data_IF_414561095094
#
_entry.id   IF_414561095094
#
_cell.length_a   1.000
_cell.length_b   1.000
_cell.length_c   1.000
_cell.angle_alpha   90.00
_cell.angle_beta   90.00
_cell.angle_gamma   90.00
#
_symmetry.space_group_name_H-M   'P 1'
#
loop_
_entity.id
_entity.type
_entity.pdbx_description
1 polymer ?
#
# COMPACT_ATOMS: atom_id res chain seq x y z
N UNK A 1 -1.81 -51.28 -2.36
CA UNK A 1 -2.35 -50.75 -1.58
C UNK A 1 -1.06 -50.13 -1.14
N UNK A 2 -0.72 -48.86 -1.14
CA UNK A 2 0.59 -48.61 -0.41
C UNK A 2 0.40 -48.40 0.77
N UNK A 3 1.48 -49.44 1.33
CA UNK A 3 1.65 -49.56 2.87
C UNK A 3 2.35 -48.35 3.66
N UNK A 4 1.39 -47.81 4.47
CA UNK A 4 1.82 -46.59 5.00
C UNK A 4 2.90 -47.17 6.04
N UNK A 5 3.96 -46.08 6.36
CA UNK A 5 4.76 -46.41 6.93
C UNK A 5 3.98 -46.59 8.50
N UNK A 6 4.22 -47.22 9.40
CA UNK A 6 3.84 -48.03 10.59
C UNK A 6 3.91 -46.85 11.23
N UNK A 7 4.79 -46.32 11.47
CA UNK A 7 4.78 -44.55 12.51
C UNK A 7 3.92 -43.72 11.78
N UNK A 8 3.83 -43.82 11.14
CA UNK A 8 2.85 -42.61 10.23
C UNK A 8 1.11 -42.96 10.96
N UNK A 9 1.04 -44.52 10.76
CA UNK A 9 -0.45 -45.32 10.77
C UNK A 9 -0.32 -44.87 12.71
N UNK A 10 0.80 -45.09 13.69
CA UNK A 10 0.76 -45.05 15.01
C UNK A 10 0.41 -43.50 15.30
N UNK A 11 0.88 -42.97 14.54
CA UNK A 11 0.81 -40.79 14.85
C UNK A 11 -0.90 -40.48 14.61
N UNK A 12 -1.52 -40.93 13.24
CA UNK A 12 -2.57 -41.08 13.13
C UNK A 12 -3.67 -41.35 14.23
N UNK A 13 -3.30 -42.46 14.84
CA UNK A 13 -3.96 -43.23 15.56
C UNK A 13 -3.95 -42.42 17.08
N UNK A 14 -2.60 -42.01 17.51
CA UNK A 14 -3.03 -41.08 18.64
C UNK A 14 -3.74 -39.89 18.68
N UNK A 15 -3.78 -39.14 17.67
CA UNK A 15 -4.46 -37.75 17.69
C UNK A 15 -5.60 -38.39 17.53
N UNK A 16 -6.44 -39.68 16.90
CA UNK A 16 -7.80 -40.12 16.79
C UNK A 16 -8.24 -40.80 17.58
N UNK A 17 -7.41 -41.05 18.65
CA UNK A 17 -7.71 -41.99 19.89
C UNK A 17 -9.66 -41.73 21.10
N UNK A 18 -10.04 -42.43 20.44
CA UNK A 18 -11.98 -42.50 21.09
C UNK A 18 -11.58 -43.11 22.79
N UNK A 19 -12.44 -42.13 23.87
CA UNK A 19 -12.71 -42.29 24.64
C UNK A 19 -12.20 -41.92 25.98
N UNK A 20 -10.45 -42.45 26.44
CA UNK A 20 -10.28 -42.83 27.66
C UNK A 20 -9.16 -41.23 27.62
N UNK A 21 -9.10 -40.74 26.44
CA UNK A 21 -8.04 -39.47 25.83
C UNK A 21 -8.42 -38.71 25.78
N UNK A 22 -9.69 -38.14 25.60
CA UNK A 22 -10.11 -36.52 25.57
C UNK A 22 -9.64 -35.69 25.84
N UNK A 23 -8.65 -35.41 26.68
CA UNK A 23 -7.72 -34.42 26.88
C UNK A 23 -6.78 -34.53 26.22
N UNK A 24 -6.08 -35.33 25.72
CA UNK A 24 -4.91 -35.36 24.05
C UNK A 24 -5.92 -34.56 22.81
N UNK A 25 -6.82 -35.05 23.09
CA UNK A 25 -8.16 -34.85 21.90
C UNK A 25 -8.36 -33.15 21.39
N UNK A 26 -8.66 -32.94 23.01
CA UNK A 26 -9.13 -31.86 22.98
C UNK A 26 -7.65 -30.48 22.78
N UNK A 27 -6.34 -30.82 23.48
CA UNK A 27 -4.98 -30.40 23.28
C UNK A 27 -4.61 -29.95 21.48
N UNK A 28 -4.93 -30.89 20.89
CA UNK A 28 -4.62 -31.55 19.32
C UNK A 28 -5.91 -30.14 18.97
N UNK A 29 -7.16 -30.30 18.81
CA UNK A 29 -7.89 -29.17 18.63
C UNK A 29 -7.38 -27.71 18.63
N UNK A 30 -6.74 -27.72 19.93
CA UNK A 30 -6.65 -26.48 20.27
C UNK A 30 -5.04 -25.85 19.68
N UNK A 31 -4.75 -27.22 19.64
CA UNK A 31 -3.15 -26.43 18.49
C UNK A 31 -3.14 -26.68 17.17
N UNK A 32 -4.31 -27.28 16.35
CA UNK A 32 -4.98 -26.67 14.86
C UNK A 32 -5.51 -25.90 14.80
N UNK A 33 -6.64 -25.35 15.86
CA UNK A 33 -7.08 -23.96 16.04
C UNK A 33 -5.98 -22.89 16.21
N UNK A 34 -5.04 -23.47 16.71
CA UNK A 34 -4.12 -22.31 17.01
C UNK A 34 -3.24 -21.63 15.86
N UNK A 35 -2.67 -22.54 15.27
CA UNK A 35 -2.03 -22.88 13.86
C UNK A 35 -3.18 -22.17 12.85
N UNK A 36 -4.73 -22.45 12.68
CA UNK A 36 -5.41 -22.04 12.16
C UNK A 36 -5.69 -20.81 11.73
N UNK A 37 -5.48 -19.97 13.20
CA UNK A 37 -6.13 -18.41 13.29
C UNK A 37 -4.75 -18.20 12.72
N UNK A 38 -3.83 -18.53 13.46
CA UNK A 38 -1.95 -17.70 13.01
C UNK A 38 -2.14 -17.71 11.48
N UNK A 39 -2.82 -18.74 10.88
CA UNK A 39 -2.68 -18.69 9.27
C UNK A 39 -3.55 -17.65 8.89
N UNK A 40 -4.96 -17.85 9.09
CA UNK A 40 -6.24 -16.88 8.70
C UNK A 40 -5.52 -15.48 9.19
N UNK A 41 -5.26 -15.25 10.33
CA UNK A 41 -4.52 -13.74 10.23
C UNK A 41 -3.89 -13.20 9.87
N UNK A 42 -2.88 -13.82 9.18
CA UNK A 42 -1.32 -13.85 8.59
C UNK A 42 -2.28 -13.46 7.06
N UNK A 43 -3.12 -14.16 6.53
CA UNK A 43 -3.44 -13.91 4.93
C UNK A 43 -4.66 -12.81 5.00
N UNK A 44 -5.42 -12.57 6.09
CA UNK A 44 -5.78 -11.31 5.88
C UNK A 44 -5.24 -10.39 6.44
N UNK A 45 -4.36 -10.00 7.15
CA UNK A 45 -3.85 -8.93 7.38
C UNK A 45 -2.41 -8.43 6.42
N UNK A 46 -2.04 -9.14 5.49
CA UNK A 46 -1.24 -9.10 4.29
C UNK A 46 -1.84 -8.40 3.39
N UNK A 47 -3.04 -9.83 3.11
CA UNK A 47 -4.15 -8.91 1.75
C UNK A 47 -4.69 -7.77 1.99
N UNK A 48 -4.96 -7.36 2.97
CA UNK A 48 -5.41 -5.88 3.28
C UNK A 48 -4.04 -5.11 3.17
N UNK A 49 -2.88 -5.51 3.83
CA UNK A 49 -2.02 -4.32 3.68
C UNK A 49 -1.09 -3.93 1.86
N UNK A 50 -1.28 -5.21 1.67
CA UNK A 50 -1.14 -5.40 0.34
C UNK A 50 -2.18 -4.25 -0.68
N UNK A 51 -4.02 -4.79 -0.74
CA UNK A 51 -4.60 -3.74 -1.07
C UNK A 51 -4.14 -2.13 -0.80
N UNK A 52 -3.96 -1.77 0.57
CA UNK A 52 -3.51 -0.64 1.07
C UNK A 52 -2.74 0.57 0.00
N UNK A 53 -1.26 -1.21 -0.07
CA UNK A 53 -0.57 -0.08 -0.51
C UNK A 53 -0.41 -0.24 -2.11
N UNK A 54 -1.34 -1.06 -2.47
CA UNK A 54 -1.72 -0.93 -4.25
C UNK A 54 -3.01 0.29 -4.53
N UNK A 55 -3.85 0.25 -3.71
CA UNK A 55 -4.29 1.16 -3.93
C UNK A 55 -4.20 2.87 -4.03
N UNK A 56 -3.25 2.89 -2.59
CA UNK A 56 -2.45 4.36 -2.85
C UNK A 56 -1.06 4.56 -3.77
N UNK A 57 -0.61 3.54 -4.31
CA UNK A 57 0.24 3.55 -5.55
C UNK A 57 -0.41 3.75 -6.44
N UNK A 58 -1.59 3.38 -6.20
CA UNK A 58 -2.58 3.56 -8.29
C UNK A 58 -2.99 5.44 -7.74
N UNK A 59 -3.80 5.55 -6.93
CA UNK A 59 -3.56 6.78 -6.70
C UNK A 59 -3.01 8.17 -7.53
N UNK A 60 -1.63 7.69 -6.39
CA UNK A 60 -0.72 8.51 -6.31
C UNK A 60 -0.37 8.89 -7.76
N UNK A 61 0.13 7.61 -8.60
CA UNK A 61 0.50 7.69 -9.96
C UNK A 61 -0.31 8.09 -10.74
N UNK A 62 -1.88 8.14 -10.43
CA UNK A 62 -3.41 8.49 -11.41
C UNK A 62 -3.01 10.58 -11.05
N UNK A 63 -2.95 10.55 -9.94
CA UNK A 63 -2.82 11.93 -9.82
C UNK A 63 -1.37 12.86 -10.41
N UNK A 64 -0.27 12.36 -9.70
CA UNK A 64 1.33 13.34 -10.00
C UNK A 64 1.58 11.93 -11.43
N UNK A 65 3.10 13.17 -11.64
CA UNK A 65 3.66 12.33 -12.79
C UNK A 65 4.44 11.36 -12.28
N UNK A 66 5.28 10.57 -13.03
CA UNK A 66 6.18 9.02 -12.35
C UNK A 66 7.06 10.14 -11.86
N UNK A 67 7.69 10.69 -12.65
CA UNK A 67 9.18 11.47 -12.49
C UNK A 67 8.71 13.37 -12.96
N UNK A 68 9.88 14.00 -11.97
CA UNK A 68 9.80 15.62 -12.49
C UNK A 68 11.35 15.97 -12.09
N UNK A 69 11.56 16.54 -13.62
CA UNK A 69 12.59 17.62 -13.69
C UNK A 69 12.86 19.04 -13.49
N UNK A 70 13.50 19.23 -12.39
CA UNK A 70 14.06 20.23 -12.05
C UNK A 70 15.18 20.94 -12.37
N UNK A 71 15.03 22.75 -11.89
CA UNK A 71 16.25 23.31 -12.15
C UNK A 71 16.50 24.30 -10.65
N UNK A 72 17.91 23.90 -10.63
CA UNK A 72 18.42 24.17 -9.30
C UNK A 72 18.68 25.94 -9.55
N UNK A 73 18.38 27.08 -8.67
CA UNK A 73 18.50 28.26 -8.83
C UNK A 73 16.96 28.93 -9.30
N UNK A 74 15.95 28.38 -9.18
CA UNK A 74 14.98 28.70 -10.48
C UNK A 74 14.44 27.90 -11.36
N UNK A 75 13.16 28.37 -12.00
CA UNK A 75 11.93 28.44 -13.22
C UNK A 75 13.36 27.41 -14.44
N UNK A 76 12.80 26.72 -14.75
CA UNK A 76 13.06 26.19 -16.28
C UNK A 76 12.71 26.98 -17.49
N UNK A 77 13.76 27.84 -17.89
CA UNK A 77 13.19 28.57 -19.56
C UNK A 77 12.96 27.54 -20.62
N UNK A 78 13.37 27.56 -21.55
CA UNK A 78 13.88 26.55 -22.72
C UNK A 78 13.44 25.42 -22.43
N UNK A 79 12.21 25.12 -21.83
CA UNK A 79 11.17 24.07 -21.10
C UNK A 79 10.89 23.15 -22.84
N UNK A 80 10.17 23.99 -23.43
CA UNK A 80 10.04 23.05 -25.12
C UNK A 80 11.30 22.24 -25.57
N UNK A 81 12.40 22.86 -25.72
CA UNK A 81 13.74 22.28 -25.74
C UNK A 81 13.58 21.05 -24.95
N UNK A 82 13.46 21.04 -24.08
CA UNK A 82 14.16 20.41 -23.02
C UNK A 82 12.75 19.17 -23.02
N UNK A 83 11.72 19.50 -23.23
CA UNK A 83 10.70 18.53 -23.77
C UNK A 83 10.94 17.55 -24.81
N UNK A 84 11.36 17.95 -26.29
CA UNK A 84 11.82 17.48 -27.05
C UNK A 84 13.19 16.27 -27.43
N UNK A 85 14.07 17.14 -26.31
CA UNK A 85 15.36 16.09 -25.79
C UNK A 85 15.10 14.82 -25.07
N UNK A 86 14.11 14.87 -24.65
CA UNK A 86 13.72 14.13 -23.47
C UNK A 86 13.23 12.93 -24.44
N UNK A 87 12.16 13.48 -25.53
CA UNK A 87 11.56 12.47 -26.01
C UNK A 87 12.78 11.79 -27.26
N UNK A 88 13.09 12.73 -27.45
CA UNK A 88 14.06 12.09 -28.03
C UNK A 88 15.65 10.59 -27.61
N UNK A 89 16.26 11.45 -26.60
CA UNK A 89 16.56 10.09 -25.99
C UNK A 89 16.35 9.19 -25.27
N UNK A 90 14.73 9.53 -24.52
CA UNK A 90 14.38 8.33 -23.85
C UNK A 90 12.85 7.86 -23.99
N UNK A 91 12.64 8.02 -25.06
CA UNK A 91 11.61 7.92 -26.27
C UNK A 91 11.04 6.61 -26.11
N UNK A 92 11.75 5.29 -25.48
CA UNK A 92 11.53 4.02 -25.34
C UNK A 92 11.22 4.15 -24.10
N UNK A 93 11.44 5.09 -22.71
CA UNK A 93 11.16 4.79 -21.32
C UNK A 93 10.22 5.64 -20.96
N UNK A 94 9.92 6.51 -21.63
CA UNK A 94 8.61 7.61 -21.47
C UNK A 94 7.21 7.53 -22.37
N UNK A 95 6.59 7.76 -22.39
CA UNK A 95 5.26 7.44 -22.45
C UNK A 95 4.70 9.04 -22.75
N UNK A 96 5.19 10.18 -22.29
CA UNK A 96 4.75 11.11 -22.52
C UNK A 96 5.35 12.82 -21.43
N UNK A 97 5.64 14.01 -21.80
CA UNK A 97 6.34 14.89 -21.11
C UNK A 97 5.10 16.14 -20.94
N UNK A 98 5.25 16.85 -19.76
CA UNK A 98 4.59 17.84 -19.96
C UNK A 98 4.85 19.39 -19.00
N UNK A 99 5.31 20.69 -19.33
CA UNK A 99 5.58 21.98 -18.66
C UNK A 99 4.40 21.93 -17.52
N UNK A 100 4.79 22.34 -16.44
CA UNK A 100 4.04 22.67 -15.33
C UNK A 100 4.69 23.85 -14.62
N UNK A 101 3.82 24.54 -13.69
CA UNK A 101 3.97 25.35 -12.96
C UNK A 101 3.42 25.11 -11.65
N UNK A 102 4.19 24.91 -10.12
CA UNK A 102 3.93 24.37 -9.04
C UNK A 102 3.81 25.89 -8.51
N UNK A 103 2.75 26.58 -7.57
CA UNK A 103 2.81 27.65 -6.61
C UNK A 103 2.05 27.41 -5.81
N UNK A 104 2.36 28.13 -4.61
CA UNK A 104 0.82 28.43 -3.21
C UNK A 104 0.28 29.55 -3.46
N UNK A 105 -1.05 29.74 -3.29
CA UNK A 105 -1.59 30.87 -3.26
C UNK A 105 -2.57 30.85 -2.62
N UNK A 106 -3.64 31.51 -2.37
CA UNK A 106 -4.89 31.77 -1.36
C UNK A 106 -6.03 31.91 -2.18
N UNK A 107 -7.19 30.98 -2.38
CA UNK A 107 -8.19 31.02 -2.74
C UNK A 107 -9.59 32.22 -1.91
N UNK A 108 -9.99 33.19 -2.57
CA UNK A 108 -10.49 33.74 -1.46
C UNK A 108 -12.62 33.43 -1.70
N UNK A 109 -13.45 33.49 -1.67
CA UNK A 109 -14.64 33.66 -2.40
C UNK A 109 -15.38 34.58 -1.35
N UNK A 110 -16.59 34.87 -0.89
CA UNK A 110 -17.42 35.80 -0.70
C UNK A 110 -17.16 35.47 0.75
N UNK A 111 -17.39 33.90 1.36
CA UNK A 111 -17.45 33.31 2.68
C UNK A 111 -16.52 33.00 3.22
N UNK A 112 -15.67 32.49 2.47
CA UNK A 112 -13.85 31.73 3.11
C UNK A 112 -12.87 32.06 2.11
N UNK A 113 -11.87 32.33 3.06
CA UNK A 113 -10.14 32.04 2.58
C UNK A 113 -9.69 30.58 2.54
N UNK A 114 -8.79 30.10 1.90
CA UNK A 114 -8.36 29.18 1.79
C UNK A 114 -6.66 29.20 0.98
N UNK A 115 -5.93 28.63 2.11
CA UNK A 115 -4.84 28.46 1.06
C UNK A 115 -4.92 26.68 0.00
N UNK A 116 -4.03 27.69 -1.07
CA UNK A 116 -3.74 26.58 -2.11
C UNK A 116 -3.05 26.57 -3.08
N UNK A 117 -2.92 25.19 -3.29
CA UNK A 117 -1.76 24.96 -4.95
C UNK A 117 -2.43 25.17 -5.91
N UNK A 118 -1.72 25.78 -6.62
CA UNK A 118 -1.91 26.17 -7.84
C UNK A 118 -1.14 25.45 -9.11
N UNK A 119 -1.47 25.11 -10.06
CA UNK A 119 -0.73 23.69 -10.92
C UNK A 119 -1.23 24.64 -11.98
N UNK A 120 0.05 24.66 -12.75
CA UNK A 120 -0.46 25.73 -14.27
C UNK A 120 -0.27 24.45 -15.04
N UNK A 121 -1.00 24.49 -16.13
CA UNK A 121 -1.09 23.11 -16.58
C UNK A 121 -1.36 23.23 -18.04
N UNK A 122 -0.60 22.96 -18.68
CA UNK A 122 -0.32 22.56 -20.80
C UNK A 122 -1.76 21.97 -20.85
N UNK A 123 -2.70 22.19 -21.44
CA UNK A 123 -3.91 21.74 -21.87
C UNK A 123 -3.77 20.89 -22.99
N UNK A 124 -2.76 21.00 -24.06
CA UNK A 124 -2.69 19.91 -24.77
C UNK A 124 -1.53 18.94 -24.93
N UNK A 125 -0.87 18.64 -23.30
CA UNK A 125 -0.06 18.13 -23.20
C UNK A 125 -0.32 16.86 -22.01
N UNK A 126 -1.13 17.75 -20.94
CA UNK A 126 -1.30 17.09 -19.35
C UNK A 126 -1.45 16.18 -19.62
N UNK A 127 -2.89 15.73 -20.38
CA UNK A 127 -3.55 14.63 -20.24
C UNK A 127 -2.57 13.06 -20.88
N UNK A 128 -1.19 13.16 -21.59
CA UNK A 128 -0.51 12.37 -21.86
C UNK A 128 0.45 12.05 -20.02
N UNK A 129 0.31 13.07 -19.59
CA UNK A 129 1.12 12.52 -18.08
C UNK A 129 0.26 12.14 -16.85
N UNK A 130 -0.89 12.83 -16.62
CA UNK A 130 -1.71 12.79 -15.58
C UNK A 130 -2.99 12.71 -16.09
N UNK A 131 -3.91 11.73 -14.82
CA UNK A 131 -5.36 11.10 -15.24
C UNK A 131 -6.49 12.56 -14.88
N UNK A 132 -5.83 13.57 -14.92
CA UNK A 132 -6.87 14.68 -14.49
C UNK A 132 -8.19 15.17 -15.32
N UNK A 133 -8.33 14.25 -16.01
CA UNK A 133 -9.43 14.18 -16.85
C UNK A 133 -10.80 13.42 -16.69
N UNK A 134 -9.56 12.23 -15.92
CA UNK A 134 -10.80 11.11 -15.49
C UNK A 134 -11.27 11.68 -14.21
N UNK A 135 -11.07 12.86 -13.31
CA UNK A 135 -11.25 13.11 -12.21
C UNK A 135 -12.34 14.25 -12.38
N UNK A 136 -12.58 14.29 -13.54
CA UNK A 136 -13.22 15.79 -13.35
C UNK A 136 -14.80 15.54 -13.02
N UNK A 137 -16.09 16.20 -12.02
CA UNK A 137 -16.76 16.23 -12.14
C UNK A 137 -17.94 16.65 -12.42
N UNK A 138 -17.71 18.12 -12.49
CA UNK A 138 -18.85 19.23 -13.30
C UNK A 138 -17.43 19.62 -13.82
N UNK A 139 -17.99 19.93 -15.52
CA UNK A 139 -16.99 21.31 -16.24
C UNK A 139 -16.22 20.45 -17.20
N UNK A 140 -15.06 21.02 -17.73
CA UNK A 140 -13.96 20.36 -18.53
C UNK A 140 -12.97 21.01 -18.21
N UNK A 141 -11.87 19.69 -18.58
CA UNK A 141 -10.69 20.87 -18.54
C UNK A 141 -10.38 21.86 -19.40
N UNK A 142 -10.56 21.20 -20.75
CA UNK A 142 -10.61 22.27 -22.06
C UNK A 142 -11.53 24.01 -21.88
N UNK A 143 -12.33 23.62 -20.68
CA UNK A 143 -12.93 25.54 -20.11
C UNK A 143 -11.59 26.11 -19.53
N UNK A 144 -10.53 25.52 -19.19
CA UNK A 144 -9.76 26.37 -18.29
C UNK A 144 -8.99 27.22 -19.63
N UNK A 145 -9.06 27.17 -21.15
CA UNK A 145 -8.54 27.71 -21.82
C UNK A 145 -9.46 29.27 -21.84
N UNK A 146 -8.80 30.33 -22.40
CA UNK A 146 -9.51 31.65 -22.41
C UNK A 146 -10.41 31.93 -22.98
N UNK A 147 -11.74 31.56 -22.66
CA UNK A 147 -12.81 32.01 -22.92
C UNK A 147 -13.58 32.83 -22.67
N UNK A 148 -13.93 33.76 -24.25
CA UNK A 148 -14.90 34.81 -24.14
C UNK A 148 -14.39 36.49 -23.41
N UNK A 149 -14.57 37.30 -24.32
CA UNK A 149 -14.31 38.54 -23.70
C UNK A 149 -15.05 38.90 -22.98
N UNK A 150 -14.88 39.31 -21.33
CA UNK A 150 -15.93 39.50 -20.82
C UNK A 150 -15.97 41.20 -20.35
N UNK A 151 -17.17 41.92 -20.56
CA UNK A 151 -16.35 43.86 -20.17
C UNK A 151 -17.17 44.06 -18.59
N UNK A 152 -15.80 43.84 -18.16
CA UNK A 152 -15.59 44.40 -17.02
C UNK A 152 -15.62 45.76 -16.73
N UNK A 153 -15.47 46.60 -15.35
CA UNK A 153 -15.07 48.29 -15.24
C UNK A 153 -14.42 48.64 -15.55
N UNK A 154 -13.14 48.07 -16.05
CA UNK A 154 -11.70 48.05 -16.20
C UNK A 154 -11.62 47.93 -17.69
N UNK A 155 -12.37 47.27 -18.25
CA UNK A 155 -12.16 46.82 -20.08
C UNK A 155 -12.78 45.73 -20.69
N UNK A 156 -12.57 45.25 -21.67
CA UNK A 156 -12.87 44.00 -22.32
C UNK A 156 -11.34 42.97 -21.64
N UNK A 157 -11.77 41.89 -20.88
CA UNK A 157 -10.60 41.05 -20.51
C UNK A 157 -11.69 39.54 -20.70
N UNK A 158 -10.85 39.05 -21.19
CA UNK A 158 -11.00 37.34 -21.15
C UNK A 158 -11.34 36.82 -19.74
N UNK A 159 -12.29 35.90 -19.55
CA UNK A 159 -12.74 35.50 -19.00
C UNK A 159 -12.18 34.05 -18.91
N UNK A 160 -11.25 34.49 -17.46
CA UNK A 160 -10.18 32.90 -17.34
C UNK A 160 -10.79 32.24 -16.42
N UNK A 161 -10.79 30.84 -16.71
CA UNK A 161 -11.40 29.49 -16.12
C UNK A 161 -10.48 29.03 -14.78
N UNK A 162 -10.58 28.59 -14.17
CA UNK A 162 -10.07 27.75 -12.78
C UNK A 162 -10.50 26.63 -12.22
N UNK A 163 -9.74 25.61 -12.31
CA UNK A 163 -10.35 23.98 -11.96
C UNK A 163 -10.14 24.33 -10.13
N UNK A 164 -11.16 23.95 -9.26
CA UNK A 164 -10.73 23.61 -8.18
C UNK A 164 -11.00 22.01 -7.62
N UNK A 165 -10.63 21.41 -6.44
CA UNK A 165 -10.99 20.36 -6.13
C UNK A 165 -12.34 20.23 -5.47
N UNK A 166 -13.40 18.94 -5.43
CA UNK A 166 -14.32 18.87 -4.67
C UNK A 166 -14.43 19.61 -3.18
N UNK A 167 -13.75 18.92 -2.32
CA UNK A 167 -13.37 19.91 -1.08
C UNK A 167 -13.05 20.91 -1.29
N UNK A 168 -11.90 21.56 -1.87
CA UNK A 168 -11.73 23.23 -1.89
C UNK A 168 -13.20 24.03 -2.41
N UNK A 169 -13.69 23.41 -3.14
CA UNK A 169 -15.07 23.66 -3.98
C UNK A 169 -16.15 23.94 -2.48
N UNK A 170 -16.14 22.94 -1.93
CA UNK A 170 -17.47 22.79 -0.45
C UNK A 170 -16.47 23.36 0.28
N UNK A 171 -15.39 23.64 0.82
CA UNK A 171 -14.93 24.47 1.69
C UNK A 171 -15.26 26.09 1.41
N UNK A 172 -15.12 26.09 0.28
CA UNK A 172 -15.02 27.86 -0.11
C UNK A 172 -16.33 28.36 -0.44
N UNK A 173 -17.38 27.03 -0.53
CA UNK A 173 -18.86 27.49 -0.74
C UNK A 173 -19.21 27.98 -1.77
N UNK A 174 -18.33 27.69 -3.26
CA UNK A 174 -17.89 27.52 -4.58
C UNK A 174 -18.77 27.06 -4.93
N UNK A 175 -19.33 26.87 -6.51
CA UNK A 175 -20.16 25.71 -7.66
C UNK A 175 -19.54 26.48 -8.79
N UNK A 176 -19.85 25.39 -9.65
CA UNK A 176 -19.16 25.99 -11.49
C UNK A 176 -20.04 27.04 -11.90
N UNK A 177 -19.40 27.66 -12.60
CA UNK A 177 -20.13 29.47 -12.28
C UNK A 177 -19.20 30.26 -11.38
N UNK A 178 -19.34 30.07 -10.34
CA UNK A 178 -19.37 30.84 -9.12
C UNK A 178 -17.69 31.82 -9.84
N UNK A 179 -16.94 33.06 -8.92
CA UNK A 179 -16.00 33.78 -9.27
C UNK A 179 -15.68 33.64 -7.69
N UNK A 180 -14.04 33.35 -8.07
CA UNK A 180 -12.72 33.23 -6.89
C UNK A 180 -12.01 34.22 -7.04
N UNK A 181 -11.39 34.72 -5.78
CA UNK A 181 -10.25 35.60 -6.36
C UNK A 181 -9.11 34.71 -5.46
N UNK A 182 -8.18 34.52 -6.50
CA UNK A 182 -6.80 33.77 -6.07
C UNK A 182 -5.59 35.29 -6.07
N UNK A 183 -5.04 35.31 -4.99
CA UNK A 183 -4.10 35.44 -4.35
C UNK A 183 -2.81 35.31 -4.33
N UNK A 184 -1.76 35.97 -4.65
CA UNK A 184 -0.47 35.12 -4.52
C UNK A 184 0.46 36.07 -3.11
N UNK A 185 0.93 35.47 -2.15
CA UNK A 185 2.04 36.20 -1.27
C UNK A 185 2.65 36.80 -2.16
N UNK A 186 3.83 36.32 -2.82
CA UNK A 186 4.54 37.08 -3.62
C UNK A 186 3.99 37.99 -4.83
N UNK A 187 4.04 38.72 -4.46
CA UNK A 187 3.49 40.35 -5.47
C UNK A 187 4.64 41.54 -5.68
N UNK A 188 4.11 42.26 -6.87
CA UNK A 188 5.02 43.05 -7.19
C UNK A 188 5.98 43.77 -6.34
N UNK A 189 7.35 44.20 -6.30
CA UNK A 189 7.79 45.00 -5.41
C UNK A 189 7.57 46.15 -6.19
N UNK A 190 6.83 47.05 -5.29
CA UNK A 190 6.49 48.87 -5.45
C UNK A 190 7.05 49.26 -4.56
N UNK A 191 7.52 50.51 -5.22
CA UNK A 191 8.01 51.96 -4.41
C UNK A 191 7.81 51.84 -2.22
N UNK A 192 6.13 51.29 -2.22
CA UNK A 192 6.03 51.44 -0.85
C UNK A 192 5.98 49.29 -0.19
N UNK A 193 6.68 48.67 -0.81
CA UNK A 193 6.79 47.20 -0.25
C UNK A 193 6.13 46.53 -1.26
N UNK A 194 6.22 44.89 -0.97
CA UNK A 194 5.66 44.01 -2.09
C UNK A 194 4.24 44.57 -1.96
N UNK A 195 3.64 44.26 -3.19
CA UNK A 195 1.88 44.07 -3.32
C UNK A 195 1.73 43.03 -3.52
N UNK A 196 0.54 42.37 -2.63
CA UNK A 196 0.03 41.05 -3.34
C UNK A 196 -0.47 40.91 -4.83
N UNK A 197 -0.28 39.99 -5.64
CA UNK A 197 -0.80 40.07 -6.81
C UNK A 197 -2.15 39.16 -6.27
N UNK A 198 -3.47 40.30 -7.05
CA UNK A 198 -4.73 39.50 -6.92
C UNK A 198 -5.64 39.51 -8.15
N UNK A 199 -6.05 38.24 -8.59
CA UNK A 199 -6.71 38.50 -10.22
C UNK A 199 -7.82 36.86 -9.96
N UNK A 200 -8.89 37.70 -10.96
CA UNK A 200 -10.85 36.75 -10.58
C UNK A 200 -10.67 36.01 -11.16
N UNK A 201 -11.18 34.82 -11.08
CA UNK A 201 -11.70 33.56 -12.13
C UNK A 201 -12.72 32.58 -11.90
N UNK A 202 -13.21 32.28 -12.78
CA UNK A 202 -14.40 31.70 -12.53
C UNK A 202 -14.21 30.20 -12.61
N UNK A 203 -14.77 29.71 -11.47
CA UNK A 203 -14.77 28.11 -11.56
C UNK A 203 -15.23 27.41 -13.05
N UNK A 204 -14.73 26.74 -13.73
CA UNK A 204 -14.88 26.27 -14.79
C UNK A 204 -14.97 24.57 -14.81
N UNK A 205 -14.37 23.90 -13.57
CA UNK A 205 -13.96 22.52 -13.48
C UNK A 205 -14.27 22.20 -11.75
N UNK A 206 -15.01 21.21 -11.29
CA UNK A 206 -14.65 20.78 -10.43
C UNK A 206 -13.86 19.50 -10.58
N UNK A 207 -13.16 18.81 -9.75
CA UNK A 207 -12.46 17.51 -9.99
C UNK A 207 -12.67 16.87 -8.59
N UNK A 208 -12.52 15.28 -8.29
CA UNK A 208 -11.94 14.78 -7.21
C UNK A 208 -11.21 13.29 -7.72
N UNK A 209 -9.75 13.39 -7.17
CA UNK A 209 -9.21 12.55 -7.36
C UNK A 209 -9.42 11.34 -6.06
N UNK A 210 -10.23 11.44 -5.10
CA UNK A 210 -10.49 10.55 -4.23
C UNK A 210 -9.43 10.83 -3.21
N UNK A 211 -8.75 11.98 -3.16
CA UNK A 211 -7.53 11.57 -2.01
C UNK A 211 -8.10 13.60 -1.16
N UNK A 212 -8.27 13.60 -0.12
CA UNK A 212 -8.59 14.35 0.59
C UNK A 212 -7.76 15.45 0.48
N UNK A 213 -6.47 15.18 0.52
CA UNK A 213 -5.61 16.47 0.37
C UNK A 213 -5.33 17.16 -0.67
N UNK A 214 -5.33 16.51 -1.70
CA UNK A 214 -5.31 17.13 -3.20
C UNK A 214 -6.65 17.86 -3.65
N UNK A 215 -7.82 17.31 -3.23
CA UNK A 215 -9.37 17.47 -2.99
C UNK A 215 -9.27 18.85 -2.56
N UNK A 216 -8.53 18.73 -1.40
CA UNK A 216 -8.69 20.50 -0.45
C UNK A 216 -8.13 21.36 -0.50
N UNK A 217 -7.08 21.05 -1.51
CA UNK A 217 -6.29 22.19 -1.54
C UNK A 217 -5.54 22.40 -3.15
N UNK A 218 -5.54 21.96 -3.96
CA UNK A 218 -5.25 21.43 -5.20
C UNK A 218 -6.48 22.67 -6.29
N UNK A 219 -5.59 23.33 -6.82
CA UNK A 219 -5.99 24.22 -8.21
C UNK A 219 -5.52 24.23 -9.25
N UNK A 220 -6.20 23.98 -10.51
CA UNK A 220 -5.13 24.13 -12.22
C UNK A 220 -6.07 25.70 -12.53
N UNK A 221 -4.72 25.66 -13.12
CA UNK A 221 -4.73 27.11 -14.13
C UNK A 221 -4.78 26.66 -15.67
N UNK A 222 -4.67 26.75 -16.64
CA UNK A 222 -4.32 27.09 -18.09
C UNK A 222 -2.72 27.42 -17.64
N UNK A 223 -1.64 26.71 -18.41
CA UNK A 223 0.32 27.30 -18.03
C UNK A 223 0.25 28.77 -18.42
N UNK A 224 -0.20 29.22 -19.24
CA UNK A 224 -0.04 30.43 -19.76
C UNK A 224 -0.65 31.55 -18.69
N UNK A 225 -1.76 31.26 -18.32
CA UNK A 225 -2.58 31.97 -17.32
C UNK A 225 -1.50 32.29 -15.66
N UNK A 226 -1.31 30.94 -15.41
CA UNK A 226 -0.31 31.01 -14.56
C UNK A 226 1.20 31.15 -14.48
N UNK A 227 1.85 31.15 -15.67
CA UNK A 227 3.27 31.82 -15.91
C UNK A 227 2.87 33.38 -15.74
N UNK A 228 1.69 34.14 -16.27
CA UNK A 228 1.80 35.51 -16.03
C UNK A 228 0.97 35.82 -14.62
N UNK A 229 0.16 35.38 -13.90
CA UNK A 229 0.01 35.35 -12.23
C UNK A 229 1.02 35.22 -11.56
N UNK A 230 2.16 34.19 -11.93
CA UNK A 230 2.82 34.30 -10.83
C UNK A 230 4.08 35.08 -11.55
N UNK A 231 4.03 35.75 -12.60
CA UNK A 231 5.46 36.23 -13.26
C UNK A 231 6.45 35.42 -13.32
N UNK A 232 6.55 34.48 -14.09
CA UNK A 232 6.94 33.32 -14.94
C UNK A 232 7.14 33.53 -16.22
N UNK A 233 6.97 34.38 -17.02
CA UNK A 233 6.81 34.41 -18.63
C UNK A 233 8.16 33.86 -18.94
N UNK A 234 7.12 32.45 -19.70
CA UNK A 234 8.39 32.55 -20.55
C UNK A 234 9.21 30.72 -19.60
N UNK A 235 8.83 31.14 -18.60
CA UNK A 235 9.19 29.65 -17.65
C UNK A 235 8.66 28.68 -16.90
N UNK A 236 9.01 27.73 -16.66
CA UNK A 236 7.97 26.44 -15.71
C UNK A 236 8.69 26.33 -14.35
N UNK A 237 8.32 25.84 -13.48
CA UNK A 237 8.34 24.96 -12.25
C UNK A 237 9.71 23.82 -13.03
N UNK A 238 9.07 23.03 -13.60
CA UNK A 238 9.89 21.95 -14.72
C UNK A 238 8.80 20.78 -15.41
N UNK A 239 9.25 20.05 -15.61
CA UNK A 239 8.87 19.00 -16.36
C UNK A 239 8.04 18.42 -15.97
N UNK A 240 7.25 17.10 -15.90
CA UNK A 240 6.43 15.95 -15.47
C UNK A 240 6.57 15.30 -16.28
N UNK A 241 6.93 14.13 -16.02
CA UNK A 241 7.53 12.47 -17.40
C UNK A 241 6.12 11.24 -16.80
N UNK A 242 5.52 10.90 -17.44
CA UNK A 242 4.78 10.14 -17.59
C UNK A 242 5.53 8.54 -17.84
N UNK A 243 6.19 7.55 -17.16
CA UNK A 243 6.98 6.60 -17.55
C UNK A 243 6.13 5.48 -17.91
N UNK A 244 6.31 4.66 -19.24
CA UNK A 244 5.52 3.52 -19.53
C UNK A 244 6.20 2.30 -18.17
N UNK A 245 7.08 2.38 -17.79
CA UNK A 245 7.15 1.78 -16.17
C UNK A 245 7.38 2.37 -14.87
N UNK A 246 6.33 2.96 -14.26
CA UNK A 246 7.02 3.42 -13.34
C UNK A 246 7.51 3.15 -11.82
N UNK A 247 7.73 1.48 -12.27
CA UNK A 247 8.89 0.39 -10.82
C UNK A 247 10.01 0.85 -11.53
N UNK A 248 10.53 1.55 -12.56
CA UNK A 248 11.68 1.52 -12.86
C UNK A 248 11.94 3.33 -12.89
N UNK A 249 11.02 4.04 -11.86
CA UNK A 249 11.26 5.59 -11.69
C UNK A 249 12.45 6.14 -11.17
N UNK A 250 12.96 5.37 -10.52
CA UNK A 250 14.64 5.41 -10.04
C UNK A 250 15.87 5.43 -10.93
N UNK A 251 15.76 4.13 -11.45
CA UNK A 251 16.80 4.16 -12.45
C UNK A 251 16.46 5.57 -13.53
N UNK A 252 15.46 5.22 -14.31
CA UNK A 252 15.04 6.40 -14.97
C UNK A 252 15.51 7.78 -14.83
N UNK A 253 15.21 7.80 -13.65
CA UNK A 253 15.36 9.58 -12.94
C UNK A 253 17.33 9.58 -12.91
N UNK A 254 17.46 8.62 -12.57
CA UNK A 254 19.45 8.86 -12.51
C UNK A 254 19.74 9.12 -13.95
N UNK A 255 19.36 8.38 -14.87
CA UNK A 255 19.68 8.56 -16.47
C UNK A 255 19.23 9.66 -16.74
N UNK A 256 18.21 10.19 -16.57
CA UNK A 256 17.57 11.70 -17.30
C UNK A 256 18.90 12.63 -16.27
N UNK A 257 18.92 12.66 -15.08
CA UNK A 257 19.76 13.36 -14.35
C UNK A 257 21.27 12.93 -14.56
N UNK A 258 22.16 12.07 -15.21
CA UNK A 258 23.14 11.92 -15.63
C UNK A 258 23.17 12.54 -17.30
N UNK A 259 22.22 12.52 -17.94
CA UNK A 259 22.02 13.17 -19.15
C UNK A 259 21.96 14.12 -19.07
N UNK A 260 21.13 15.53 -18.56
CA UNK A 260 20.74 16.59 -18.83
C UNK A 260 21.82 17.44 -17.45
N UNK A 261 22.48 16.88 -16.24
CA UNK A 261 23.71 17.23 -15.56
C UNK A 261 23.46 18.62 -14.97
N UNK A 262 24.06 18.95 -14.36
CA UNK A 262 23.89 20.65 -13.60
C UNK A 262 23.52 21.68 -14.68
N UNK A 263 22.47 22.50 -14.52
CA UNK A 263 21.85 22.66 -12.99
C UNK A 263 20.25 21.67 -12.97
N UNK A 264 20.33 20.75 -13.56
CA UNK A 264 18.82 20.14 -13.80
C UNK A 264 19.25 18.77 -12.71
N UNK A 265 18.04 18.40 -12.01
CA UNK A 265 17.78 17.11 -11.40
C UNK A 265 16.53 16.77 -11.24
N UNK A 266 16.35 15.93 -11.25
CA UNK A 266 15.05 14.74 -11.04
C UNK A 266 14.73 14.45 -9.83
N UNK A 267 13.87 14.08 -9.42
CA UNK A 267 12.48 13.86 -8.59
C UNK A 267 11.34 12.61 -8.76
N UNK A 268 11.63 11.35 -8.20
CA UNK A 268 10.44 10.17 -8.55
C UNK A 268 9.38 10.72 -8.38
N UNK A 269 8.43 9.94 -7.81
CA UNK A 269 7.21 10.24 -7.18
C UNK A 269 6.98 8.98 -6.09
N UNK A 270 8.17 8.45 -5.56
CA UNK A 270 8.72 7.84 -4.23
C UNK A 270 8.88 9.21 -3.72
N UNK A 271 10.25 9.62 -4.27
CA UNK A 271 10.95 11.07 -3.69
C UNK A 271 9.95 12.11 -2.98
N UNK A 272 9.07 12.44 -3.75
CA UNK A 272 8.33 13.23 -3.90
C UNK A 272 7.33 13.05 -2.72
N UNK A 273 6.30 11.73 -2.29
CA UNK A 273 6.14 10.95 -1.28
C UNK A 273 6.62 10.19 -0.17
N UNK A 274 8.15 10.56 0.15
CA UNK A 274 8.97 9.99 0.71
C UNK A 274 8.58 9.48 2.51
N UNK A 275 7.89 10.79 2.61
CA UNK A 275 7.46 10.97 3.98
C UNK A 275 6.16 9.85 4.45
N UNK A 276 5.41 9.65 3.10
CA UNK A 276 4.35 8.65 3.31
C UNK A 276 4.83 6.97 3.31
N UNK A 277 6.14 6.94 2.09
CA UNK A 277 6.77 5.47 2.30
C UNK A 277 7.37 5.22 3.04
N UNK A 278 8.00 6.22 3.82
CA UNK A 278 8.89 6.28 4.74
C UNK A 278 7.56 5.16 6.15
N UNK A 279 6.75 5.69 6.05
CA UNK A 279 5.71 5.34 7.22
C UNK A 279 4.83 4.10 6.82
N UNK A 280 4.65 3.65 5.67
CA UNK A 280 3.97 2.40 4.76
C UNK A 280 5.58 1.39 5.50
N UNK A 281 7.00 1.63 4.84
CA UNK A 281 7.95 0.81 5.32
C UNK A 281 7.87 0.83 6.33
N UNK A 282 7.74 1.48 7.67
CA UNK A 282 8.03 1.57 9.13
C UNK A 282 6.34 0.24 9.66
N UNK A 283 5.63 0.46 9.02
CA UNK A 283 4.51 0.14 8.90
C UNK A 283 4.24 -1.64 8.71
N UNK A 284 4.95 -1.70 8.05
CA UNK A 284 5.40 -3.21 6.87
C UNK A 284 6.10 -3.99 7.76
N UNK A 285 7.30 -3.13 8.86
CA UNK A 285 8.20 -4.00 9.57
C UNK A 285 7.31 -4.16 11.17
N UNK A 286 6.70 -3.07 11.59
CA UNK A 286 5.86 -3.43 12.59
C UNK A 286 5.43 -4.49 12.31
N UNK A 287 4.28 -4.67 11.26
CA UNK A 287 3.26 -5.89 11.50
C UNK A 287 4.12 -6.79 11.26
N UNK A 288 5.37 -7.27 10.17
CA UNK A 288 6.46 -7.89 10.16
C UNK A 288 6.73 -8.74 11.66
N UNK A 289 7.06 -7.89 12.72
CA UNK A 289 7.52 -8.04 13.65
C UNK A 289 6.14 -9.13 14.75
N UNK A 290 4.91 -8.32 14.43
CA UNK A 290 4.04 -9.31 15.15
C UNK A 290 3.41 -10.11 14.26
N UNK A 291 3.62 -9.91 13.29
CA UNK A 291 3.99 -11.92 12.52
C UNK A 291 4.38 -12.47 13.24
N UNK A 292 5.76 -12.63 13.36
CA UNK A 292 7.35 -13.12 13.80
C UNK A 292 6.43 -13.65 15.42
N UNK A 293 5.78 -13.05 15.88
CA UNK A 293 5.19 -13.30 17.66
C UNK A 293 4.49 -13.96 17.46
N UNK A 294 3.09 -13.82 16.33
CA UNK A 294 2.40 -14.75 16.55
C UNK A 294 2.63 -16.07 15.91
N UNK A 295 3.64 -16.34 15.17
CA UNK A 295 4.16 -17.79 14.61
C UNK A 295 4.99 -18.27 15.92
N UNK A 296 5.73 -17.56 16.57
CA UNK A 296 6.78 -17.71 17.93
C UNK A 296 5.66 -18.31 18.78
N UNK A 297 4.16 -17.41 18.91
CA UNK A 297 3.23 -17.99 20.18
C UNK A 297 2.88 -19.78 19.73
N UNK A 298 2.52 -19.89 18.21
CA UNK A 298 1.98 -20.83 17.72
C UNK A 298 2.76 -22.01 17.89
N UNK A 299 4.27 -21.76 17.49
CA UNK A 299 5.55 -22.42 17.79
C UNK A 299 5.65 -23.62 19.38
N UNK A 300 5.44 -22.32 20.41
CA UNK A 300 5.42 -22.77 21.78
C UNK A 300 4.10 -23.59 22.23
N UNK A 301 2.77 -23.39 21.62
CA UNK A 301 1.81 -23.78 21.90
C UNK A 301 2.22 -25.18 21.01
N UNK A 302 2.66 -25.22 20.01
CA UNK A 302 2.64 -26.99 19.59
C UNK A 302 4.03 -27.59 20.67
N UNK A 303 4.80 -27.23 21.15
CA UNK A 303 5.95 -27.81 22.17
C UNK A 303 5.36 -28.06 23.23
N UNK A 304 4.51 -27.18 23.65
CA UNK A 304 3.80 -27.27 24.82
C UNK A 304 2.78 -28.67 25.03
N UNK A 305 1.69 -28.75 23.78
CA UNK A 305 1.28 -29.93 23.18
C UNK A 305 1.92 -30.86 23.35
N UNK A 306 2.79 -31.35 22.79
CA UNK A 306 3.50 -32.31 22.39
C UNK A 306 4.05 -32.64 23.42
N UNK A 307 4.64 -32.29 24.12
CA UNK A 307 5.66 -32.34 25.47
C UNK A 307 4.59 -33.18 26.24
N UNK A 308 3.38 -32.51 26.37
CA UNK A 308 2.31 -32.84 27.60
C UNK A 308 1.73 -34.22 26.98
N UNK A 309 1.19 -34.62 25.93
CA UNK A 309 1.42 -36.04 24.52
C UNK A 309 2.16 -37.31 25.14
N UNK A 310 3.74 -36.36 25.07
CA UNK A 310 5.03 -37.25 24.97
C UNK A 310 5.14 -37.94 27.07
N UNK A 311 4.24 -36.75 27.88
CA UNK A 311 4.08 -37.62 28.91
C UNK A 311 3.37 -38.57 29.52
N UNK A 312 2.09 -38.25 28.84
CA UNK A 312 0.67 -38.87 28.98
C UNK A 312 0.78 -40.24 28.11
N UNK A 313 1.26 -40.46 26.63
CA UNK A 313 1.80 -41.53 26.09
C UNK A 313 3.03 -42.36 26.54
N UNK A 314 3.77 -41.83 27.61
CA UNK A 314 5.06 -42.59 28.05
C UNK A 314 4.93 -43.66 28.47
N UNK A 315 3.95 -44.50 28.98
CA UNK A 315 3.78 -46.06 28.99
C UNK A 315 3.61 -46.68 27.79
N UNK A 316 2.98 -46.08 26.98
CA UNK A 316 2.87 -46.57 25.35
C UNK A 316 3.77 -46.93 24.38
N UNK A 317 4.83 -45.42 24.59
CA UNK A 317 6.11 -45.57 24.58
C UNK A 317 6.92 -46.67 24.84
N UNK A 318 6.88 -46.64 26.32
CA UNK A 318 7.49 -48.02 26.67
C UNK A 318 7.36 -49.35 26.01
N UNK A 319 6.21 -49.67 26.56
CA UNK A 319 5.82 -50.65 25.84
C UNK A 319 6.31 -50.82 24.38
N UNK A 320 5.89 -49.97 23.68
CA UNK A 320 6.69 -49.69 22.01
C UNK A 320 8.14 -49.84 21.95
N UNK A 321 8.72 -49.29 22.62
CA UNK A 321 10.40 -49.56 22.69
C UNK A 321 10.80 -50.82 23.42
N UNK A 322 10.19 -51.40 24.31
CA UNK A 322 10.11 -52.99 24.80
C UNK A 322 9.96 -53.91 23.80
N UNK A 323 9.31 -53.64 22.75
CA UNK A 323 8.93 -54.71 21.83
C UNK A 323 9.45 -53.95 20.87
N UNK A 324 10.96 -53.51 20.46
CA UNK A 324 11.98 -53.99 19.87
C UNK A 324 11.78 -52.20 18.92
N UNK A 325 10.80 -51.33 19.25
CA UNK A 325 11.16 -50.03 18.36
C UNK A 325 12.38 -49.09 18.69
N UNK A 326 12.56 -48.68 17.64
CA UNK A 326 13.82 -47.92 17.71
C UNK A 326 14.11 -46.62 18.15
N UNK A 327 14.92 -46.03 18.83
CA UNK A 327 14.59 -44.36 19.24
C UNK A 327 14.36 -43.37 18.36
N UNK A 328 14.74 -44.13 17.25
CA UNK A 328 14.67 -43.09 15.72
C UNK A 328 13.02 -43.47 15.48
N UNK A 329 12.46 -44.53 15.01
CA UNK A 329 11.07 -45.09 15.23
C UNK A 329 10.15 -43.83 16.18
N UNK A 330 9.91 -44.28 17.07
CA UNK A 330 9.86 -43.55 18.43
C UNK A 330 9.29 -41.49 17.93
N UNK A 331 11.07 -41.02 17.51
CA UNK A 331 11.00 -40.00 17.25
C UNK A 331 10.11 -39.11 16.17
N UNK A 332 10.10 -40.00 14.78
CA UNK A 332 9.67 -40.23 13.25
C UNK A 332 7.71 -40.05 14.24
N UNK A 333 7.33 -40.62 14.32
CA UNK A 333 6.25 -40.68 15.13
C UNK A 333 5.48 -39.52 15.57
N UNK A 334 6.55 -38.87 16.62
CA UNK A 334 5.97 -37.31 16.81
C UNK A 334 6.15 -36.76 16.04
N UNK A 335 7.22 -36.07 14.98
CA UNK A 335 7.39 -35.55 13.75
C UNK A 335 6.23 -35.89 12.91
N UNK A 336 5.47 -36.80 12.77
CA UNK A 336 4.83 -36.77 11.84
C UNK A 336 3.15 -36.28 12.16
N UNK A 337 3.24 -36.55 13.78
CA UNK A 337 2.35 -35.90 14.47
C UNK A 337 2.29 -34.48 14.65
N UNK A 338 3.41 -33.92 14.69
CA UNK A 338 3.28 -32.43 14.36
C UNK A 338 3.13 -31.41 12.76
N UNK A 339 3.16 -32.93 11.82
CA UNK A 339 3.45 -32.47 10.36
C UNK A 339 1.94 -32.15 10.38
N UNK A 340 1.54 -33.43 10.52
CA UNK A 340 -0.49 -33.69 10.17
C UNK A 340 -0.72 -32.19 11.47
N UNK A 341 -0.74 -32.03 12.07
CA UNK A 341 -1.08 -30.74 12.75
C UNK A 341 -1.10 -29.65 12.31
N UNK A 342 0.51 -29.35 11.57
CA UNK A 342 1.05 -28.01 10.56
C UNK A 342 -0.15 -28.51 9.23
N UNK A 343 0.18 -29.35 8.78
CA UNK A 343 -0.60 -29.71 7.14
C UNK A 343 -2.21 -28.91 7.39
N UNK A 344 -2.93 -29.42 8.67
CA UNK A 344 -4.30 -29.48 9.04
C UNK A 344 -4.59 -28.06 9.41
N UNK A 345 -3.61 -27.45 10.13
CA UNK A 345 -3.99 -26.33 10.65
C UNK A 345 -3.38 -24.78 9.51
N UNK A 346 -2.50 -25.91 8.33
CA UNK A 346 -2.23 -24.30 7.59
C UNK A 346 -3.84 -24.53 6.26
N UNK A 347 -4.03 -25.50 5.93
CA UNK A 347 -5.38 -25.66 4.94
C UNK A 347 -6.41 -25.05 5.46
N UNK A 348 -6.95 -25.36 6.76
CA UNK A 348 -7.54 -24.79 7.32
C UNK A 348 -7.80 -23.44 7.56
N UNK A 349 -6.78 -22.45 8.17
CA UNK A 349 -6.12 -21.34 8.47
C UNK A 349 -6.19 -20.74 6.99
N UNK A 350 -5.98 -21.52 5.77
CA UNK A 350 -5.88 -20.57 4.18
C UNK A 350 -7.06 -20.95 3.81
N UNK A 351 -7.86 -22.09 3.72
CA UNK A 351 -9.62 -21.94 3.51
C UNK A 351 -10.14 -20.77 4.40
N UNK A 352 -10.12 -20.51 5.69
CA UNK A 352 -10.79 -19.47 6.72
C UNK A 352 -10.03 -18.05 6.46
N UNK A 353 -8.88 -17.85 6.31
CA UNK A 353 -8.17 -16.65 6.08
C UNK A 353 -8.61 -16.53 4.58
N UNK A 354 -8.38 -17.02 3.25
CA UNK A 354 -9.06 -16.48 1.78
C UNK A 354 -10.22 -16.45 1.67
N UNK A 355 -11.72 -17.36 2.65
CA UNK A 355 -13.32 -17.11 2.50
C UNK A 355 -13.38 -16.15 2.98
N UNK A 356 -12.76 -15.57 4.44
CA UNK A 356 -12.73 -14.05 5.05
C UNK A 356 -11.94 -12.59 4.01
N UNK A 357 -11.07 -12.74 3.68
CA UNK A 357 -10.65 -11.76 2.58
C UNK A 357 -11.53 -11.98 1.38
N UNK A 358 -11.91 -13.17 0.65
CA UNK A 358 -12.77 -12.81 -0.16
C UNK A 358 -14.49 -11.56 0.41
N UNK A 359 -14.70 -12.25 1.45
CA UNK A 359 -16.29 -11.40 2.10
C UNK A 359 -15.97 -10.02 2.32
N UNK A 360 -14.47 -9.70 2.78
CA UNK A 360 -14.17 -8.64 2.78
C UNK A 360 -14.25 -7.47 1.70
N UNK A 361 -13.32 -8.31 0.06
CA UNK A 361 -13.55 -7.74 -1.00
C UNK A 361 -14.96 -7.06 -0.69
N UNK A 362 -15.62 -8.59 -1.30
CA UNK A 362 -17.13 -8.44 -2.13
C UNK A 362 -17.81 -7.58 -1.29
N UNK A 363 -18.42 -7.87 -0.02
CA UNK A 363 -18.92 -7.04 0.89
C UNK A 363 -18.58 -5.59 1.54
N UNK A 364 -17.53 -5.22 1.59
CA UNK A 364 -16.76 -3.86 1.94
C UNK A 364 -17.57 -3.35 2.98
N UNK A 365 -18.17 -3.73 4.06
CA UNK A 365 -18.94 -3.14 5.24
C UNK A 365 -18.12 -2.49 6.04
N UNK A 366 -16.52 -2.06 5.88
CA UNK A 366 -15.88 -1.50 6.90
C UNK A 366 -15.58 0.19 5.86
N UNK A 367 -16.38 1.10 6.10
CA UNK A 367 -16.39 2.27 5.58
C UNK A 367 -15.34 2.94 6.48
N UNK A 368 -14.26 3.52 5.86
CA UNK A 368 -13.01 4.12 6.11
C UNK A 368 -13.45 5.87 6.10
N UNK A 369 -13.32 6.79 7.40
CA UNK A 369 -13.37 8.35 7.16
C UNK A 369 -13.00 9.12 6.31
N UNK A 370 -13.47 9.31 5.14
CA UNK A 370 -12.67 10.39 4.18
C UNK A 370 -12.42 11.12 4.03
N UNK A 371 -12.11 11.89 5.23
CA UNK A 371 -11.50 12.77 5.99
C UNK A 371 -10.03 12.55 6.41
N UNK A 372 -10.22 11.55 7.14
CA UNK A 372 -8.86 10.99 7.81
C UNK A 372 -7.78 10.23 6.61
N UNK A 373 -8.72 9.32 5.87
CA UNK A 373 -8.13 7.94 4.97
C UNK A 373 -7.72 8.64 3.50
N UNK A 374 -7.07 8.27 2.86
CA UNK A 374 -7.36 8.33 1.35
C UNK A 374 -8.01 7.44 0.41
N UNK A 375 -8.89 6.79 1.33
CA UNK A 375 -9.52 5.38 0.65
C UNK A 375 -10.85 5.45 0.95
N UNK A 376 -12.13 5.40 0.35
CA UNK A 376 -12.93 5.41 1.11
C UNK A 376 -13.70 4.11 1.42
N UNK A 377 -13.10 3.29 1.38
CA UNK A 377 -13.48 1.57 1.23
C UNK A 377 -11.89 0.62 1.63
N UNK A 378 -12.09 -0.27 2.56
CA UNK A 378 -10.80 -1.38 2.63
C UNK A 378 -10.64 -1.67 1.57
N UNK A 379 -9.33 -1.49 0.78
CA UNK A 379 -8.97 -2.25 -0.66
C UNK A 379 -8.50 -3.69 0.08
N UNK A 380 -8.82 -4.75 -0.81
CA UNK A 380 -8.22 -5.93 -0.59
C UNK A 380 -7.29 -6.43 -1.76
N UNK A 381 -5.90 -7.13 -1.69
CA UNK A 381 -5.51 -7.54 -2.64
C UNK A 381 -4.86 -8.93 -2.36
N UNK A 382 -5.27 -9.93 -2.63
CA UNK A 382 -4.77 -11.21 -2.38
C UNK A 382 -3.60 -11.17 -3.28
N UNK A 383 -2.37 -11.86 -2.66
CA UNK A 383 -1.44 -12.62 -3.80
C UNK A 383 -1.03 -13.42 -3.52
N UNK A 384 -1.21 -14.75 -4.34
CA UNK A 384 -1.58 -15.91 -4.16
C UNK A 384 0.34 -16.39 -3.77
N UNK A 385 1.55 -15.92 -3.94
CA UNK A 385 2.78 -16.98 -3.77
C UNK A 385 2.57 -16.23 -2.11
N UNK A 386 2.32 -15.56 -1.42
CA UNK A 386 2.36 -15.08 -0.22
C UNK A 386 1.73 -15.94 0.71
N UNK A 387 0.52 -16.67 -0.10
CA UNK A 387 -1.03 -17.28 0.95
C UNK A 387 -0.36 -18.78 1.21
N UNK A 388 1.14 -19.06 -0.31
CA UNK A 388 1.78 -20.23 0.17
C UNK A 388 2.95 -20.40 0.58
N UNK A 389 3.49 -19.42 0.65
CA UNK A 389 4.33 -19.00 1.58
C UNK A 389 4.17 -19.23 3.38
N UNK A 390 3.30 -18.39 3.27
CA UNK A 390 2.60 -18.69 4.78
C UNK A 390 1.80 -19.89 4.79
N UNK A 391 1.39 -20.76 4.50
CA UNK A 391 1.05 -22.39 4.34
C UNK A 391 2.08 -22.79 4.53
N UNK A 392 3.30 -23.16 3.80
CA UNK A 392 4.34 -23.72 3.75
C UNK A 392 5.19 -23.35 5.12
N UNK A 393 5.01 -22.17 5.52
CA UNK A 393 5.73 -21.57 6.87
C UNK A 393 5.34 -22.41 7.61
N UNK A 394 4.15 -22.19 8.03
CA UNK A 394 3.05 -22.63 9.16
C UNK A 394 3.57 -24.11 9.48
N UNK A 395 3.69 -24.93 7.95
CA UNK A 395 3.80 -26.25 8.22
C UNK A 395 4.95 -26.73 8.69
N UNK A 396 6.59 -25.52 8.00
CA UNK A 396 7.76 -26.53 8.75
C UNK A 396 7.91 -25.81 9.80
N UNK A 397 7.33 -24.69 10.36
CA UNK A 397 7.31 -24.10 11.84
C UNK A 397 6.75 -25.16 12.48
N UNK A 398 5.57 -25.52 12.46
CA UNK A 398 4.98 -26.89 13.14
C UNK A 398 6.19 -27.74 13.04
N UNK A 399 6.48 -28.56 12.06
CA UNK A 399 7.64 -29.50 11.66
C UNK A 399 8.70 -29.34 13.15
N UNK A 400 9.44 -28.07 12.75
CA UNK A 400 10.68 -27.88 13.54
C UNK A 400 10.21 -27.82 15.34
N UNK A 401 9.12 -27.51 15.54
CA UNK A 401 8.47 -26.99 16.72
C UNK A 401 8.40 -28.79 17.68
N UNK A 402 7.92 -29.96 17.05
CA UNK A 402 8.22 -30.66 17.43
C UNK A 402 9.29 -31.92 17.15
N UNK A 403 10.42 -30.99 16.54
CA UNK A 403 11.65 -32.20 16.80
C UNK A 403 12.16 -31.90 18.58
N UNK A 404 12.36 -30.86 19.69
CA UNK A 404 12.62 -31.18 20.64
C UNK A 404 11.46 -31.56 21.73
N UNK A 405 10.43 -32.14 21.79
CA UNK A 405 9.57 -33.24 22.14
C UNK A 405 9.71 -34.30 21.63
N UNK A 406 10.04 -34.35 20.31
CA UNK A 406 10.40 -35.95 19.76
C UNK A 406 11.58 -36.37 19.81
N UNK A 407 12.21 -35.95 20.14
CA UNK A 407 13.82 -36.15 20.82
C UNK A 407 14.07 -36.44 22.40
N UNK A 408 13.15 -35.82 23.11
CA UNK A 408 12.87 -36.65 24.56
C UNK A 408 12.05 -37.49 23.98
N UNK A 409 10.73 -37.94 23.61
CA UNK A 409 10.18 -38.78 23.96
C UNK A 409 10.83 -40.22 23.63
N UNK A 410 11.67 -39.96 22.67
CA UNK A 410 12.62 -41.35 22.42
C UNK A 410 14.13 -41.57 23.03
N UNK A 411 14.15 -40.96 24.26
CA UNK A 411 15.24 -41.04 25.25
C UNK A 411 14.37 -41.50 26.51
N UNK A 412 12.88 -41.64 26.69
CA UNK A 412 12.18 -42.34 27.84
C UNK A 412 12.81 -43.92 27.79
N UNK A 413 13.18 -43.85 29.12
CA UNK A 413 13.69 -45.36 29.85
C UNK A 413 12.39 -46.09 29.15
N UNK A 414 12.46 -48.06 29.08
CA UNK A 414 11.45 -48.31 29.16
C UNK A 414 10.96 -49.02 30.51
N UNK A 415 12.36 -49.29 31.28
CA UNK A 415 11.61 -49.89 32.84
C UNK A 415 11.25 -48.75 33.29
N UNK A 416 11.65 -47.30 33.56
CA UNK A 416 10.95 -45.92 34.13
C UNK A 416 9.35 -46.00 33.94
N UNK A 417 9.44 -45.56 32.56
CA UNK A 417 8.17 -45.49 31.73
C UNK A 417 6.70 -46.63 31.99
N UNK A 418 7.09 -47.83 32.40
CA UNK A 418 6.51 -49.01 32.49
C UNK A 418 6.40 -49.30 34.04
N UNK A 419 7.03 -48.38 34.96
CA UNK A 419 7.36 -48.42 36.41
C UNK A 419 6.02 -47.72 36.86
N UNK A 420 6.64 -46.39 36.34
CA UNK A 420 5.82 -44.85 37.07
C UNK A 420 4.83 -44.52 36.21
N UNK A 421 4.25 -45.01 35.16
CA UNK A 421 3.11 -44.86 34.65
C UNK A 421 1.67 -45.69 34.85
N UNK A 422 2.22 -46.01 36.05
CA UNK A 422 0.71 -46.93 36.95
C UNK A 422 0.29 -45.51 38.15
N UNK A 423 0.63 -44.73 38.32
CA UNK A 423 0.05 -43.12 38.87
C UNK A 423 -0.47 -42.27 37.78
#
# INVERSE_FOLDING_TARGET
>A
MLSLPYELALALRYMMSRRKDAFVSLITIISIAGISLGVAALIIVLSVMNGFEGDLKSKILGTNAHLVVLRSGGGVAAYDWLQNELHEKFGDRIAGVTPFIYNQGMLTSRSNVLGTVVRGVDLATVTQVTEVKNYVIEGSLDDLAPTALTVNADGVSPTMGIAVGKELAFNLGVRLGDSVNLVSPTGEITPFGSAPRIRTYVVRMIFSTGMYEYDSALAYLNLAEAQSFFGMEGMVTGLEIKLRNPDRSEVTAGLVAAHLGFPYYTRDWKDLNKNLFGALQLEKIAMSIILILIVLVAAFNIVSTLFMVVLEKGKDIAILMSMGASQGSVRRIFVYEGLIIGVIGAILGTVIGVTLTVLLDKYQFIELPKDIYYIDRLPVRMVNYEIVLIAAGAVVISTLATLYPAWRAGRIDPVEGIRYGAE
#
